data_IF_658068722454
#
_entry.id   IF_658068722454
#
_cell.length_a   1.000
_cell.length_b   1.000
_cell.length_c   1.000
_cell.angle_alpha   90.00
_cell.angle_beta   90.00
_cell.angle_gamma   90.00
#
_symmetry.space_group_name_H-M   'P 1'
#
loop_
_entity.id
_entity.type
_entity.pdbx_description
1 polymer ?
#
# COMPACT_ATOMS: atom_id res chain seq x y z
N UNK A 1 18.15 -12.21 -7.42
CA UNK A 1 17.21 -13.51 -7.00
C UNK A 1 17.29 -14.43 -8.36
N UNK A 2 17.39 -15.53 -8.22
CA UNK A 2 17.51 -16.42 -9.95
C UNK A 2 16.06 -16.02 -10.22
N UNK A 3 16.01 -16.51 -11.46
CA UNK A 3 14.39 -17.03 -11.92
C UNK A 3 14.21 -18.29 -11.63
N UNK A 4 12.98 -19.19 -10.93
CA UNK A 4 12.49 -19.87 -11.36
C UNK A 4 10.71 -20.23 -12.14
N UNK A 5 10.68 -21.67 -12.51
CA UNK A 5 9.37 -21.98 -13.17
C UNK A 5 8.05 -21.62 -12.41
N UNK A 6 8.21 -21.77 -11.35
CA UNK A 6 6.99 -20.99 -10.46
C UNK A 6 6.88 -19.49 -10.08
N UNK A 7 8.22 -18.93 -9.96
CA UNK A 7 8.14 -17.65 -10.17
C UNK A 7 7.33 -16.98 -11.38
N UNK A 8 7.93 -17.42 -12.44
CA UNK A 8 7.23 -16.70 -13.81
C UNK A 8 5.83 -17.17 -14.17
N UNK A 9 5.23 -18.68 -13.60
CA UNK A 9 4.26 -18.95 -13.48
C UNK A 9 3.24 -17.96 -12.69
N UNK A 10 3.76 -17.05 -11.02
CA UNK A 10 2.97 -16.76 -10.58
C UNK A 10 3.14 -15.53 -11.37
N UNK A 11 3.99 -14.55 -12.16
CA UNK A 11 4.14 -13.49 -12.38
C UNK A 11 3.41 -13.49 -13.48
N UNK A 12 2.96 -14.37 -14.35
CA UNK A 12 1.79 -14.08 -15.20
C UNK A 12 0.55 -14.30 -14.88
N UNK A 13 0.52 -15.15 -13.66
CA UNK A 13 -0.97 -15.26 -12.72
C UNK A 13 -1.13 -13.72 -12.25
N UNK A 14 -0.13 -13.31 -11.59
CA UNK A 14 -0.74 -11.61 -11.52
C UNK A 14 -0.94 -10.62 -11.78
N UNK A 15 -0.49 -10.98 -13.47
CA UNK A 15 -0.71 -9.95 -14.45
C UNK A 15 -2.20 -9.82 -15.05
N UNK A 16 -2.85 -10.38 -14.50
CA UNK A 16 -4.20 -10.65 -14.25
C UNK A 16 -5.37 -10.29 -13.36
N UNK A 17 -4.76 -10.59 -12.50
CA UNK A 17 -5.46 -10.08 -11.22
C UNK A 17 -5.00 -8.30 -10.26
N UNK A 18 -3.54 -8.25 -10.59
CA UNK A 18 -3.31 -7.06 -10.29
C UNK A 18 -3.28 -5.92 -11.17
N UNK A 19 -4.23 -4.79 -10.35
CA UNK A 19 -4.27 -3.40 -11.28
C UNK A 19 -3.74 -3.00 -12.22
N UNK A 20 -3.94 -2.73 -13.27
CA UNK A 20 -3.32 -2.63 -14.60
C UNK A 20 -2.39 -1.13 -14.63
N UNK A 21 -1.32 -1.45 -15.37
CA UNK A 21 0.12 -0.47 -15.18
C UNK A 21 1.15 -0.93 -13.99
N UNK A 22 0.72 -2.03 -12.94
CA UNK A 22 1.98 -2.37 -12.24
C UNK A 22 2.38 -4.06 -12.81
N UNK A 23 3.12 -3.79 -13.37
CA UNK A 23 4.11 -4.74 -14.20
C UNK A 23 5.31 -5.26 -13.25
N UNK A 24 5.97 -4.76 -12.16
CA UNK A 24 7.22 -5.37 -11.70
C UNK A 24 6.10 -5.20 -9.99
N UNK A 25 7.44 -6.72 -9.99
CA UNK A 25 6.88 -7.40 -8.94
C UNK A 25 8.05 -8.14 -7.88
N UNK A 26 7.92 -7.53 -6.41
CA UNK A 26 9.13 -7.78 -5.46
C UNK A 26 8.42 -8.65 -3.99
N UNK A 27 8.58 -9.46 -4.19
CA UNK A 27 8.18 -10.49 -3.63
C UNK A 27 9.29 -10.38 -1.75
N UNK A 28 8.27 -10.53 -0.87
CA UNK A 28 9.04 -10.70 0.84
C UNK A 28 7.87 -11.72 1.52
N UNK A 29 8.34 -12.04 2.99
CA UNK A 29 7.59 -13.18 3.68
C UNK A 29 6.59 -12.91 4.11
N UNK A 30 6.10 -11.25 4.30
CA UNK A 30 4.89 -10.35 4.89
C UNK A 30 4.31 -9.44 4.63
N UNK A 31 3.46 -8.83 5.24
CA UNK A 31 3.26 -7.33 4.26
C UNK A 31 3.50 -5.95 5.04
N UNK A 32 3.84 -6.76 6.28
CA UNK A 32 5.15 -5.61 6.59
C UNK A 32 6.60 -5.60 5.93
N UNK A 33 6.80 -6.25 5.46
CA UNK A 33 8.41 -6.45 4.37
C UNK A 33 8.01 -5.85 3.23
N UNK A 34 6.61 -6.60 2.88
CA UNK A 34 6.08 -5.44 1.37
C UNK A 34 5.89 -4.35 1.50
N UNK A 35 5.26 -3.24 2.32
CA UNK A 35 5.55 -1.99 2.63
C UNK A 35 6.95 -1.53 3.24
N UNK A 36 7.97 -2.31 4.05
CA UNK A 36 9.11 -1.77 4.24
C UNK A 36 9.87 -1.83 2.05
N UNK A 37 9.86 -2.60 1.56
CA UNK A 37 9.92 -2.62 0.33
C UNK A 37 9.47 -1.02 -0.39
N UNK A 38 8.06 -0.93 -0.54
CA UNK A 38 7.56 0.29 -0.93
C UNK A 38 8.13 1.79 -0.64
N UNK A 39 8.61 1.59 0.75
CA UNK A 39 9.01 3.07 0.96
C UNK A 39 10.31 2.88 0.89
N UNK A 40 11.04 2.45 1.30
CA UNK A 40 12.65 1.83 0.21
C UNK A 40 12.51 2.54 -1.10
N UNK A 41 11.62 1.65 -2.14
CA UNK A 41 11.54 2.26 -3.61
C UNK A 41 11.16 3.64 -3.45
N UNK A 42 10.35 4.18 -2.79
CA UNK A 42 9.61 5.11 -2.93
C UNK A 42 10.84 6.61 -2.34
N UNK A 43 10.85 6.40 -1.37
CA UNK A 43 12.29 7.42 -0.26
C UNK A 43 13.18 7.29 -1.50
N UNK A 44 13.50 6.20 -1.36
CA UNK A 44 15.06 6.25 -2.47
C UNK A 44 15.31 6.76 -4.21
N UNK A 45 13.35 5.92 -4.98
CA UNK A 45 13.18 6.62 -5.97
C UNK A 45 13.22 7.93 -6.52
N UNK A 46 12.40 8.65 -5.78
CA UNK A 46 11.92 9.88 -5.17
C UNK A 46 12.83 10.34 -4.78
N UNK A 47 13.78 10.18 -3.99
CA UNK A 47 15.10 11.64 -3.32
C UNK A 47 14.12 11.87 -2.17
N UNK A 48 12.96 11.87 -1.96
CA UNK A 48 12.72 12.71 -0.89
C UNK A 48 12.39 11.91 0.34
N UNK A 49 12.34 12.11 1.65
CA UNK A 49 11.96 11.85 3.21
C UNK A 49 10.94 11.40 3.74
N UNK A 50 10.29 12.14 3.51
CA UNK A 50 8.64 12.33 3.65
C UNK A 50 7.61 11.39 3.46
N UNK A 51 6.71 10.34 4.32
CA UNK A 51 5.86 9.76 3.92
C UNK A 51 4.52 10.53 4.58
N UNK A 52 3.26 10.67 3.84
CA UNK A 52 2.18 10.70 4.33
C UNK A 52 1.69 9.41 4.68
N UNK A 53 0.71 9.55 6.23
CA UNK A 53 -0.05 8.53 6.61
C UNK A 53 -1.11 8.81 6.93
N UNK A 54 -2.47 8.24 7.52
CA UNK A 54 -3.54 8.40 8.15
C UNK A 54 -3.27 8.32 9.90
N UNK A 55 -3.81 8.46 10.44
CA UNK A 55 -4.24 8.97 11.93
C UNK A 55 -4.73 7.77 12.80
N UNK A 56 -5.55 6.52 11.99
CA UNK A 56 -6.07 5.76 12.42
C UNK A 56 -5.32 4.26 11.72
N UNK A 57 -4.30 4.42 10.71
CA UNK A 57 -3.77 3.28 9.57
C UNK A 57 -3.15 2.25 10.16
N UNK A 58 -2.75 1.23 9.93
CA UNK A 58 -2.32 0.28 10.37
C UNK A 58 -1.35 -0.47 8.83
N UNK A 59 0.04 -0.29 9.19
CA UNK A 59 0.72 -1.00 7.76
C UNK A 59 1.83 -1.93 8.34
N UNK A 60 2.15 -2.84 9.55
CA UNK A 60 2.97 -3.64 10.24
C UNK A 60 3.13 -2.93 11.47
N UNK A 61 4.46 -3.89 11.98
CA UNK A 61 5.21 -4.00 12.91
C UNK A 61 6.80 -4.23 12.51
N UNK A 62 7.52 -3.45 11.74
CA UNK A 62 8.93 -3.36 11.45
C UNK A 62 9.23 -2.09 11.50
N UNK A 63 10.18 -1.47 12.20
CA UNK A 63 10.38 -0.15 11.85
C UNK A 63 9.79 0.89 11.26
N UNK A 64 9.98 0.41 9.65
CA UNK A 64 9.34 1.45 9.32
C UNK A 64 8.08 1.55 8.93
N UNK A 65 7.87 0.11 9.10
CA UNK A 65 6.11 0.03 8.73
C UNK A 65 5.45 0.69 9.79
N UNK A 66 5.75 0.09 11.26
CA UNK A 66 5.38 0.83 12.25
C UNK A 66 5.19 2.20 12.47
N UNK A 67 6.24 3.16 12.14
CA UNK A 67 6.39 4.39 12.05
C UNK A 67 5.60 5.18 10.89
N UNK A 68 5.14 4.28 10.10
CA UNK A 68 3.91 4.78 8.95
C UNK A 68 2.10 4.39 9.70
N UNK A 69 2.26 3.98 10.91
CA UNK A 69 0.69 3.09 11.56
C UNK A 69 0.15 4.50 12.16
N UNK A 70 -0.55 4.97 11.75
CA UNK A 70 -1.50 5.73 13.09
C UNK A 70 -1.66 5.01 14.48
N UNK A 71 -2.20 3.98 14.46
CA UNK A 71 -2.18 2.99 15.29
C UNK A 71 -1.96 3.63 16.64
N UNK A 72 -2.93 3.99 17.65
CA UNK A 72 -2.28 4.67 18.80
C UNK A 72 -1.71 3.37 19.89
N UNK A 73 -2.23 2.08 19.41
CA UNK A 73 -1.32 0.56 20.49
C UNK A 73 0.39 0.79 19.83
N UNK A 74 0.60 1.48 18.73
CA UNK A 74 2.28 1.54 18.50
C UNK A 74 2.38 2.54 19.59
N UNK A 75 2.32 3.52 20.36
CA UNK A 75 2.99 4.55 21.26
C UNK A 75 3.61 3.40 22.58
N UNK A 76 2.57 2.37 23.23
CA UNK A 76 3.11 1.63 24.21
C UNK A 76 4.31 0.60 23.79
N UNK A 77 4.68 0.48 22.39
CA UNK A 77 6.02 -0.29 22.47
C UNK A 77 6.58 0.07 21.24
N UNK A 78 6.50 1.42 20.85
CA UNK A 78 7.36 2.28 20.06
C UNK A 78 7.01 3.62 20.43
N UNK A 79 7.53 4.10 21.38
CA UNK A 79 7.03 5.51 22.06
C UNK A 79 7.88 6.50 20.99
N UNK A 80 8.75 6.88 19.96
CA UNK A 80 9.74 7.56 19.36
C UNK A 80 9.45 7.34 18.04
N UNK A 81 8.78 6.97 17.21
CA UNK A 81 8.71 6.83 15.81
C UNK A 81 10.12 6.76 15.19
N UNK A 82 10.51 5.64 15.39
CA UNK A 82 11.89 5.00 15.33
C UNK A 82 12.17 5.40 13.72
N UNK A 83 11.67 5.60 12.59
CA UNK A 83 11.58 5.87 11.60
C UNK A 83 11.36 7.68 11.39
N UNK A 84 12.18 8.36 11.37
CA UNK A 84 11.64 9.97 10.86
C UNK A 84 11.31 9.65 9.45
N UNK A 85 10.31 10.71 9.52
CA UNK A 85 9.85 11.75 8.37
C UNK A 85 8.37 11.01 7.83
N UNK A 86 7.69 10.44 9.06
CA UNK A 86 6.17 10.46 8.38
C UNK A 86 5.71 11.91 9.02
N UNK A 87 4.47 11.95 8.70
CA UNK A 87 3.70 12.87 8.93
C UNK A 87 1.77 12.46 8.37
N UNK A 88 1.03 12.62 9.23
CA UNK A 88 -0.04 12.29 9.65
C UNK A 88 -1.36 12.97 9.07
N UNK A 89 -1.90 12.51 8.06
CA UNK A 89 -3.19 12.83 7.72
C UNK A 89 -4.06 12.03 8.64
N UNK A 90 -5.61 13.17 8.69
CA UNK A 90 -6.95 13.37 9.27
C UNK A 90 -7.27 11.63 8.55
N UNK A 91 -7.85 10.70 9.08
CA UNK A 91 -8.67 9.71 8.83
C UNK A 91 -9.83 10.25 7.87
N UNK A 92 -10.55 9.02 6.92
CA UNK A 92 -11.50 9.39 6.23
C UNK A 92 -13.11 8.46 6.74
N UNK A 93 -12.75 8.90 8.55
CA UNK A 93 -14.28 7.92 9.01
C UNK A 93 -15.44 9.57 9.40
N UNK A 94 -16.44 9.44 8.41
CA UNK A 94 -17.69 9.88 8.46
C UNK A 94 -18.50 10.07 9.78
N UNK A 95 -18.56 9.18 10.55
CA UNK A 95 -19.40 8.60 11.97
C UNK A 95 -18.66 9.14 12.83
N UNK A 96 -17.12 9.54 12.75
CA UNK A 96 -16.25 10.32 13.64
C UNK A 96 -15.24 11.36 13.08
N UNK A 97 -16.32 12.10 12.09
CA UNK A 97 -15.47 12.95 11.30
C UNK A 97 -14.30 13.71 11.71
N UNK A 98 -13.14 14.00 11.65
CA UNK A 98 -11.99 14.65 12.73
C UNK A 98 -12.03 16.13 12.34
N UNK A 99 -13.10 16.59 11.39
CA UNK A 99 -13.22 17.82 11.54
C UNK A 99 -14.55 18.65 12.33
N UNK A 100 -15.19 17.42 12.33
CA UNK A 100 -17.03 17.95 12.90
C UNK A 100 -18.01 17.49 11.66
N UNK A 101 -17.51 17.83 10.55
CA UNK A 101 -18.42 18.02 9.38
C UNK A 101 -19.23 17.14 8.92
N UNK A 102 -20.70 16.93 7.93
CA UNK A 102 -21.24 15.74 7.70
C UNK A 102 -20.99 15.85 6.13
N UNK A 103 -21.34 14.67 5.48
CA UNK A 103 -21.29 13.89 4.31
C UNK A 103 -22.50 14.07 3.74
N UNK A 104 -22.78 14.49 2.67
CA UNK A 104 -22.30 14.89 1.58
C UNK A 104 -21.66 16.73 1.68
N UNK A 105 -22.11 17.45 2.95
CA UNK A 105 -22.04 18.82 2.76
C UNK A 105 -20.75 19.24 2.73
N UNK A 106 -20.01 18.51 3.27
CA UNK A 106 -18.16 18.58 3.63
C UNK A 106 -17.60 18.60 2.60
N UNK A 107 -17.75 18.56 1.04
CA UNK A 107 -17.00 18.10 0.07
C UNK A 107 -15.92 17.77 0.46
N UNK A 108 -16.10 16.47 1.32
CA UNK A 108 -14.73 15.50 0.88
C UNK A 108 -13.23 16.23 1.62
N UNK A 109 -13.86 17.33 2.55
CA UNK A 109 -12.33 18.01 3.22
C UNK A 109 -11.48 17.27 3.80
N UNK A 110 -11.47 15.82 4.39
CA UNK A 110 -10.34 15.23 4.96
C UNK A 110 -9.56 14.77 3.86
N UNK A 111 -9.88 14.69 2.34
CA UNK A 111 -9.43 14.43 1.47
C UNK A 111 -8.32 15.78 1.02
N UNK A 112 -8.95 17.04 0.88
CA UNK A 112 -8.72 18.56 0.55
C UNK A 112 -7.90 18.66 1.65
N UNK A 113 -7.69 18.25 2.89
CA UNK A 113 -6.71 18.98 3.74
C UNK A 113 -5.51 18.22 3.58
N UNK A 114 -5.69 17.00 2.53
CA UNK A 114 -4.06 15.95 2.41
C UNK A 114 -3.40 17.16 1.27
N UNK A 115 -4.18 17.82 0.12
CA UNK A 115 -3.85 18.77 -0.44
C UNK A 115 -2.77 19.79 0.35
N UNK A 116 -3.19 20.41 1.32
CA UNK A 116 -2.46 21.63 2.09
C UNK A 116 -1.28 20.90 2.56
N UNK A 117 -1.49 19.70 3.65
CA UNK A 117 -0.75 18.85 4.13
C UNK A 117 0.86 18.87 3.53
N UNK A 118 0.79 18.11 2.12
CA UNK A 118 1.40 17.91 1.01
C UNK A 118 2.32 18.81 1.00
N UNK A 119 1.13 20.27 0.65
CA UNK A 119 1.99 21.12 0.07
C UNK A 119 3.11 21.99 1.37
N UNK A 120 2.37 21.80 2.43
CA UNK A 120 3.01 22.79 3.97
C UNK A 120 4.24 21.88 4.33
N UNK A 121 4.39 20.24 4.19
CA UNK A 121 5.07 19.38 4.48
C UNK A 121 6.60 19.47 3.50
N UNK A 122 5.94 19.87 2.10
CA UNK A 122 7.18 19.55 1.26
C UNK A 122 8.12 18.42 1.15
N UNK A 123 9.30 18.04 0.30
CA UNK A 123 9.87 16.80 0.48
C UNK A 123 9.18 15.54 0.80
N UNK A 124 7.64 15.46 -0.17
CA UNK A 124 7.06 13.83 0.46
C UNK A 124 7.36 13.07 -1.20
N UNK A 125 8.14 11.96 -0.89
CA UNK A 125 7.99 10.89 -1.34
C UNK A 125 6.72 10.25 -1.95
N UNK A 126 6.10 9.58 -0.81
CA UNK A 126 4.75 8.72 -0.86
C UNK A 126 3.71 9.35 -0.08
N UNK A 127 2.04 9.07 -0.27
CA UNK A 127 1.20 8.88 0.42
C UNK A 127 0.93 7.44 0.67
N UNK A 128 1.04 6.70 1.68
CA UNK A 128 0.12 5.22 2.25
C UNK A 128 -0.96 5.09 2.66
N UNK A 129 -1.66 4.39 2.19
CA UNK A 129 -3.09 4.28 2.23
C UNK A 129 -3.34 2.99 2.38
N UNK A 130 -4.34 2.31 3.23
CA UNK A 130 -4.88 1.14 2.91
C UNK A 130 -6.52 1.58 2.43
N UNK A 131 -6.98 1.43 1.70
CA UNK A 131 -8.34 2.04 0.85
C UNK A 131 -9.13 1.57 1.30
N UNK A 132 -9.07 1.06 2.28
CA UNK A 132 -10.32 0.31 3.44
C UNK A 132 -9.62 0.58 4.48
N UNK A 133 -9.29 1.01 5.85
CA UNK A 133 -8.75 1.03 6.72
C UNK A 133 -8.94 -0.28 7.97
N UNK A 134 -8.83 -0.96 8.11
CA UNK A 134 -8.45 -2.53 8.76
C UNK A 134 -8.63 -2.69 9.88
N UNK A 135 -7.37 -2.72 10.37
CA UNK A 135 -7.02 -3.13 11.69
C UNK A 135 -8.26 -2.13 12.70
N UNK A 136 -7.67 -0.87 12.58
CA UNK A 136 -8.11 0.41 13.30
C UNK A 136 -9.59 0.62 13.16
N UNK A 137 -10.54 -0.05 12.99
CA UNK A 137 -12.30 -0.24 12.97
C UNK A 137 -12.92 -0.14 11.50
N UNK A 138 -12.42 -0.61 10.29
CA UNK A 138 -13.24 -0.62 9.13
C UNK A 138 -13.84 0.35 8.90
N UNK A 139 -13.09 1.16 8.44
CA UNK A 139 -13.07 2.95 7.87
C UNK A 139 -12.93 2.70 6.67
N UNK A 140 -14.89 2.50 6.04
CA UNK A 140 -14.79 2.73 4.74
C UNK A 140 -14.87 3.95 4.10
N UNK A 141 -14.27 4.19 3.37
CA UNK A 141 -14.11 5.73 2.62
C UNK A 141 -15.50 6.11 2.01
N UNK A 142 -15.69 7.53 1.90
CA UNK A 142 -16.90 7.54 0.68
C UNK A 142 -16.01 7.68 -0.44
N UNK A 143 -16.83 7.39 -1.64
CA UNK A 143 -16.65 6.61 -2.93
C UNK A 143 -15.23 7.84 -4.09
N UNK A 144 -15.37 9.02 -3.49
CA UNK A 144 -14.81 10.55 -4.05
C UNK A 144 -13.73 10.20 -3.36
N UNK A 145 -13.32 9.48 -2.28
CA UNK A 145 -12.21 9.88 -1.03
C UNK A 145 -10.88 9.49 -2.16
N UNK A 146 -10.66 8.47 -2.51
CA UNK A 146 -9.28 7.45 -2.90
C UNK A 146 -9.26 7.91 -4.33
N UNK A 147 -10.42 8.43 -5.15
CA UNK A 147 -9.76 9.20 -6.09
C UNK A 147 -9.49 10.80 -6.28
N UNK A 148 -9.92 11.04 -5.06
CA UNK A 148 -9.59 12.78 -4.53
C UNK A 148 -8.08 12.54 -3.97
N UNK A 149 -7.24 11.48 -3.17
CA UNK A 149 -6.29 11.49 -3.07
C UNK A 149 -5.56 10.73 -4.11
N UNK A 150 -5.68 10.62 -5.20
CA UNK A 150 -5.10 9.99 -6.42
C UNK A 150 -4.99 11.58 -7.19
N UNK A 151 -5.43 12.16 -7.30
CA UNK A 151 -5.83 13.25 -7.78
C UNK A 151 -4.33 14.27 -7.62
N UNK A 152 -4.77 14.17 -5.98
CA UNK A 152 -3.57 15.23 -5.07
C UNK A 152 -2.27 15.28 -5.07
N UNK A 153 -1.88 13.23 -5.58
CA UNK A 153 -0.73 12.86 -5.29
C UNK A 153 -0.65 13.29 -6.44
N UNK A 154 -1.03 12.67 -7.79
CA UNK A 154 0.01 12.86 -8.57
C UNK A 154 0.03 14.71 -9.16
N UNK A 155 -0.76 15.61 -8.59
CA UNK A 155 -0.63 16.63 -8.69
C UNK A 155 0.70 17.52 -7.81
N UNK A 156 0.84 16.98 -6.96
CA UNK A 156 2.29 17.23 -6.32
C UNK A 156 3.42 16.11 -6.71
N UNK A 157 3.44 15.77 -7.25
CA UNK A 157 4.37 14.66 -7.74
C UNK A 157 4.63 13.51 -7.01
N UNK A 158 3.59 13.45 -5.96
CA UNK A 158 3.81 12.39 -5.07
C UNK A 158 3.31 10.61 -5.28
N UNK A 159 4.05 9.71 -4.81
CA UNK A 159 3.72 8.84 -5.17
C UNK A 159 2.85 7.86 -4.40
N UNK A 160 1.95 7.59 -4.77
CA UNK A 160 0.84 6.69 -3.89
C UNK A 160 1.15 5.30 -4.05
N UNK A 161 0.97 4.39 -2.45
CA UNK A 161 1.45 3.33 -2.06
C UNK A 161 -0.48 2.77 -1.62
N UNK A 162 -1.14 1.51 -2.33
CA UNK A 162 -2.13 1.26 -1.73
C UNK A 162 -1.69 0.11 -0.82
N UNK A 163 -1.88 0.23 0.50
CA UNK A 163 -1.79 -1.13 1.08
C UNK A 163 -2.69 -2.08 1.43
N UNK A 164 -2.84 -2.87 0.40
CA UNK A 164 -3.90 -4.05 -0.04
C UNK A 164 -3.68 -5.21 0.97
N UNK A 165 -2.79 -5.24 2.05
CA UNK A 165 -2.54 -6.35 2.83
C UNK A 165 -3.81 -6.93 3.36
N UNK A 166 -4.59 -6.23 3.72
CA UNK A 166 -6.06 -6.39 4.43
C UNK A 166 -7.14 -6.77 2.90
N UNK A 167 -7.22 -5.60 2.29
CA UNK A 167 -8.16 -5.35 1.29
C UNK A 167 -8.30 -5.93 -0.11
N UNK A 168 -6.97 -6.76 -0.19
CA UNK A 168 -7.02 -7.49 -1.52
C UNK A 168 -7.53 -8.79 -1.61
N UNK A 169 -7.55 -9.55 -2.65
CA UNK A 169 -7.95 -11.45 -2.59
C UNK A 169 -9.93 -10.97 -2.34
N UNK A 170 -10.04 -10.22 -3.26
CA UNK A 170 -11.67 -9.96 -3.31
C UNK A 170 -12.53 -10.08 -2.20
N UNK A 171 -11.81 -9.77 -1.25
CA UNK A 171 -12.06 -9.02 0.66
C UNK A 171 -13.43 -8.04 0.29
N UNK A 172 -13.17 -7.07 -0.71
CA UNK A 172 -14.30 -6.24 -0.81
C UNK A 172 -14.68 -6.46 -2.36
N UNK A 173 -15.24 -8.02 -2.66
CA UNK A 173 -15.95 -8.23 -3.94
C UNK A 173 -14.87 -8.11 -5.39
N UNK A 174 -13.86 -7.33 -5.42
CA UNK A 174 -13.08 -6.88 -6.32
C UNK A 174 -11.71 -7.94 -5.86
N UNK A 175 -11.30 -7.84 -6.92
CA UNK A 175 -9.60 -8.46 -6.54
C UNK A 175 -9.00 -7.60 -5.79
N UNK A 176 -8.80 -6.22 -5.56
CA UNK A 176 -8.41 -4.92 -4.78
C UNK A 176 -9.16 -4.09 -4.45
N UNK A 177 -9.13 -3.46 -3.32
CA UNK A 177 -9.80 -2.13 -3.13
C UNK A 177 -10.01 -1.09 -3.77
N UNK A 178 -8.68 -0.98 -4.71
CA UNK A 178 -8.39 0.03 -5.46
C UNK A 178 -8.89 -0.01 -6.95
N UNK A 179 -9.47 -1.17 -7.27
CA UNK A 179 -10.27 -1.18 -8.63
C UNK A 179 -11.66 -0.87 -8.03
N UNK A 180 -12.26 -1.56 -7.11
CA UNK A 180 -13.72 -1.10 -6.46
C UNK A 180 -13.62 0.69 -6.91
N UNK A 181 -12.43 1.50 -6.67
CA UNK A 181 -12.32 2.86 -6.60
C UNK A 181 -12.16 3.49 -7.98
N UNK A 182 -11.83 2.65 -8.98
CA UNK A 182 -11.11 3.25 -10.55
C UNK A 182 -9.67 3.73 -10.02
N UNK A 183 -9.12 3.58 -9.17
CA UNK A 183 -7.53 4.11 -8.75
C UNK A 183 -6.26 3.35 -9.30
N UNK A 184 -5.20 3.68 -9.88
CA UNK A 184 -4.35 2.68 -10.12
C UNK A 184 -2.86 3.70 -9.48
N UNK A 185 -2.48 3.04 -8.16
CA UNK A 185 -1.24 3.71 -7.11
C UNK A 185 -0.04 3.78 -8.11
N UNK A 186 0.85 4.25 -7.45
CA UNK A 186 2.27 4.09 -7.74
C UNK A 186 2.58 2.69 -7.55
N UNK A 187 2.19 1.91 -6.13
CA UNK A 187 3.01 1.32 -5.26
C UNK A 187 1.86 0.38 -4.83
N UNK A 188 1.86 -0.59 -5.20
CA UNK A 188 0.88 -1.84 -4.19
C UNK A 188 1.14 -2.71 -3.76
N UNK A 189 0.97 -2.64 -2.03
CA UNK A 189 1.78 -3.97 -1.45
C UNK A 189 0.58 -4.77 -0.77
N UNK A 190 0.62 -6.29 -0.95
CA UNK A 190 -0.54 -7.19 -0.41
C UNK A 190 0.74 -7.92 0.27
N UNK A 191 -0.34 -9.15 0.96
CA UNK A 191 0.69 -10.56 1.69
C UNK A 191 -1.13 -11.00 2.37
N UNK A 192 -1.43 -11.86 3.40
CA UNK A 192 -2.80 -12.91 3.71
C UNK A 192 -3.31 -13.57 2.34
N UNK A 193 -4.54 -12.59 1.88
CA UNK A 193 -5.02 -13.46 1.15
C UNK A 193 -4.20 -13.61 -0.48
N UNK A 194 -3.14 -12.95 -0.81
CA UNK A 194 -2.57 -13.23 -1.52
C UNK A 194 -2.15 -15.31 -1.44
N UNK A 195 -1.69 -15.66 -0.10
CA UNK A 195 -1.35 -17.57 -0.45
C UNK A 195 -2.91 -18.13 -0.04
N UNK A 196 -4.11 -17.73 0.32
CA UNK A 196 -5.09 -17.66 1.45
C UNK A 196 -4.85 -17.62 2.76
N UNK A 197 -3.28 -17.25 3.38
CA UNK A 197 -2.97 -17.66 4.53
C UNK A 197 -2.32 -19.07 4.67
N UNK A 198 -1.85 -19.82 3.74
CA UNK A 198 -1.37 -20.79 3.60
C UNK A 198 0.26 -21.46 3.51
N UNK A 199 1.06 -19.54 3.39
CA UNK A 199 2.24 -20.06 3.55
C UNK A 199 2.72 -18.12 3.28
N UNK A 200 3.67 -17.81 4.46
CA UNK A 200 4.18 -16.85 4.08
C UNK A 200 4.69 -15.74 2.99
N UNK A 201 3.95 -14.71 2.45
CA UNK A 201 4.43 -14.37 1.46
C UNK A 201 3.60 -12.87 1.21
N UNK A 202 4.36 -11.59 1.28
CA UNK A 202 4.44 -10.41 0.95
C UNK A 202 4.68 -9.85 -0.96
N UNK A 203 3.86 -9.20 -1.41
CA UNK A 203 4.38 -8.51 -2.53
C UNK A 203 3.58 -7.08 -2.39
N UNK A 204 5.37 -6.47 -3.05
CA UNK A 204 5.01 -4.94 -3.99
C UNK A 204 5.09 -4.95 -5.60
N UNK A 205 3.99 -4.34 -5.58
CA UNK A 205 3.55 -4.39 -7.09
C UNK A 205 4.17 -3.04 -7.25
N UNK A 206 4.92 -2.82 -8.32
CA UNK A 206 5.62 -1.27 -8.78
C UNK A 206 5.05 -1.05 -10.23
N UNK A 207 4.50 -0.01 -10.39
CA UNK A 207 4.40 0.72 -12.10
C UNK A 207 5.87 1.05 -12.61
N UNK A 208 5.52 1.23 -13.86
CA UNK A 208 6.71 1.67 -14.88
C UNK A 208 7.44 2.75 -14.37
N UNK A 209 6.75 3.73 -13.89
CA UNK A 209 7.09 5.13 -12.90
C UNK A 209 7.72 4.78 -11.98
N UNK A 210 7.94 3.35 -11.59
CA UNK A 210 9.19 4.00 -9.81
C UNK A 210 10.43 2.53 -10.43
N UNK A 211 10.15 2.07 -11.66
CA UNK A 211 10.97 1.38 -11.89
C UNK A 211 11.97 2.22 -13.06
N UNK A 212 11.30 2.84 -13.50
CA UNK A 212 12.31 4.53 -14.24
C UNK A 212 12.86 5.11 -13.25
N UNK A 213 12.84 5.54 -12.58
CA UNK A 213 13.06 6.03 -11.23
C UNK A 213 14.43 5.53 -11.04
N UNK A 214 14.82 3.77 -10.79
CA UNK A 214 15.84 3.05 -10.31
C UNK A 214 16.52 2.49 -11.95
N UNK A 215 16.08 2.99 -12.96
CA UNK A 215 16.73 2.71 -14.04
C UNK A 215 18.64 2.91 -14.17
N UNK A 216 19.02 3.71 -13.13
CA UNK A 216 20.07 4.46 -13.61
C UNK A 216 20.92 3.92 -12.55
N UNK A 217 19.76 3.32 -11.10
CA UNK A 217 20.64 3.28 -9.46
C UNK A 217 19.87 1.44 -9.26
N UNK A 218 21.15 1.42 -8.59
CA UNK A 218 21.12 -0.05 -7.78
C UNK A 218 20.05 0.29 -6.92
N UNK A 219 18.87 -0.34 -6.82
CA UNK A 219 18.07 -0.83 -5.64
C UNK A 219 18.51 -1.71 -4.57
N UNK A 220 19.14 -1.63 -3.53
CA UNK A 220 19.82 -2.71 -2.27
C UNK A 220 19.03 -3.06 -1.33
N UNK A 221 17.70 -3.90 -2.27
CA UNK A 221 16.62 -4.51 -0.89
C UNK A 221 16.64 -5.73 -1.29
N UNK A 222 16.38 -6.56 -0.60
CA UNK A 222 16.52 -8.16 -0.69
C UNK A 222 16.33 -8.41 0.38
N UNK A 223 16.29 -9.93 0.29
CA UNK A 223 15.31 -11.09 1.70
C UNK A 223 15.96 -12.37 1.44
N UNK A 224 16.67 -13.19 2.17
CA UNK A 224 17.04 -14.45 2.22
C UNK A 224 16.08 -15.14 1.41
N UNK A 225 14.46 -15.06 1.65
CA UNK A 225 13.63 -15.90 1.23
C UNK A 225 12.19 -15.04 -0.17
N UNK A 226 13.33 -14.10 -0.66
CA UNK A 226 12.71 -13.58 -1.48
C UNK A 226 12.37 -14.80 -2.77
N UNK A 227 11.36 -14.35 -2.91
CA UNK A 227 10.87 -15.23 -4.22
C UNK A 227 10.95 -16.95 -3.96
N UNK A 228 11.06 -16.80 -2.64
CA UNK A 228 11.03 -18.50 -2.36
C UNK A 228 9.81 -19.42 -3.33
N UNK A 229 10.13 -20.84 -3.84
CA UNK A 229 9.45 -21.21 -4.67
C UNK A 229 8.20 -22.16 -3.93
N UNK A 230 9.33 -22.77 -2.58
CA UNK A 230 7.79 -23.02 -1.88
C UNK A 230 6.76 -22.15 -1.49
N UNK A 231 6.73 -20.87 -1.22
CA UNK A 231 5.43 -19.97 -0.58
C UNK A 231 5.51 -19.81 -1.86
N UNK A 232 5.93 -19.43 -3.39
CA UNK A 232 5.10 -18.74 -4.79
C UNK A 232 4.18 -19.83 -4.95
N UNK A 233 4.32 -21.14 -4.89
CA UNK A 233 2.83 -22.16 -5.41
C UNK A 233 1.60 -22.01 -5.03
N UNK A 234 1.40 -21.48 -3.46
CA UNK A 234 0.35 -21.49 -2.71
C UNK A 234 -0.39 -20.66 -3.57
N UNK A 235 0.35 -18.92 -3.70
CA UNK A 235 -0.60 -18.28 -4.65
C UNK A 235 -1.18 -18.09 -6.30
N UNK A 236 -0.49 -19.49 -6.46
CA UNK A 236 -0.75 -19.65 -8.02
C UNK A 236 -2.24 -20.34 -7.73
N UNK A 237 -2.59 -21.23 -6.99
CA UNK A 237 -3.46 -22.30 -6.44
C UNK A 237 -5.04 -20.84 -5.86
N UNK A 238 -4.08 -20.40 -5.10
CA UNK A 238 -5.32 -19.61 -4.12
C UNK A 238 -5.79 -18.31 -5.58
N UNK A 239 -5.25 -18.05 -6.47
CA UNK A 239 -5.47 -17.44 -7.55
C UNK A 239 -6.45 -17.98 -8.28
N UNK A 240 -6.67 -19.25 -8.41
CA UNK A 240 -7.00 -20.38 -9.23
C UNK A 240 -8.23 -20.83 -8.45
N UNK A 241 -8.02 -20.74 -7.05
CA UNK A 241 -9.57 -21.05 -6.16
C UNK A 241 -10.06 -19.85 -6.75
N UNK A 242 -9.63 -18.42 -6.01
CA UNK A 242 -10.82 -17.00 -5.58
C UNK A 242 -11.27 -16.96 -7.49
N UNK A 243 -10.70 -17.23 -8.92
CA UNK A 243 -11.64 -17.43 -9.89
C UNK A 243 -12.57 -18.30 -9.99
N UNK A 244 -12.90 -19.38 -9.45
CA UNK A 244 -13.99 -20.89 -9.09
C UNK A 244 -14.80 -20.03 -8.18
N UNK A 245 -14.85 -18.86 -7.29
CA UNK A 245 -15.94 -18.14 -6.48
C UNK A 245 -16.75 -17.14 -7.31
N UNK A 246 -15.75 -16.64 -8.15
CA UNK A 246 -16.53 -15.39 -8.83
C UNK A 246 -17.44 -16.16 -10.54
#
# INVERSE_FOLDING_TARGET
>A
SFASPIRAELCRALGSVVPPGLHHYFFSSSGTEANEAALKMARGGTQRRRVVARTRSYHGSTAAALSVSGDLRRRTVEPTQSVAGTVFAPDCYCYRCPFGLEYPSCGVACAEYVDELIERTGDVAAMIVEPVVGTNGVLVPVPEYLPKIRAITRAHDVWLIADEVMTGWGRVGEWFAVDRYGVVPDLLTTAKGLTGAMAPLGLTAASDRVVAAWQDRYLPIGHTYEAHPLTLAPAVAAIGEYRRWD
#
